data_IF_575605546106
#
_entry.id   IF_575605546106
#
_cell.length_a   1.000
_cell.length_b   1.000
_cell.length_c   1.000
_cell.angle_alpha   90.00
_cell.angle_beta   90.00
_cell.angle_gamma   90.00
#
_symmetry.space_group_name_H-M   'P 1'
#
loop_
_entity.id
_entity.type
_entity.pdbx_description
1 polymer ?
#
# COMPACT_ATOMS: atom_id res chain seq x y z
N UNK A 1 -37.54 7.60 -24.18
CA UNK A 1 -35.70 7.54 -24.88
C UNK A 1 -35.39 8.62 -24.72
N UNK A 2 -34.51 8.56 -23.75
CA UNK A 2 -33.45 9.71 -23.22
C UNK A 2 -32.35 9.37 -23.52
N UNK A 3 -31.13 9.99 -24.63
CA UNK A 3 -30.34 9.40 -24.87
C UNK A 3 -29.15 10.53 -24.25
N UNK A 4 -29.03 9.58 -23.12
CA UNK A 4 -27.51 10.50 -22.52
C UNK A 4 -26.05 9.99 -22.54
N UNK A 5 -25.55 10.74 -23.69
CA UNK A 5 -24.13 10.97 -23.42
C UNK A 5 -23.00 10.22 -23.16
N UNK A 6 -22.80 9.22 -24.67
CA UNK A 6 -21.95 8.34 -23.99
C UNK A 6 -20.38 9.26 -24.37
N UNK A 7 -20.10 10.60 -23.77
CA UNK A 7 -18.91 11.26 -23.86
C UNK A 7 -18.11 11.13 -22.82
N UNK A 8 -18.50 10.67 -21.54
CA UNK A 8 -17.67 10.58 -20.47
C UNK A 8 -16.52 9.08 -20.17
N UNK A 9 -16.44 8.75 -21.45
CA UNK A 9 -15.57 7.40 -21.30
C UNK A 9 -13.97 7.40 -21.89
N UNK A 10 -13.30 8.32 -21.58
CA UNK A 10 -11.47 8.74 -21.94
C UNK A 10 -10.75 8.83 -20.73
N UNK A 11 -11.14 7.84 -19.84
CA UNK A 11 -9.85 7.95 -18.78
C UNK A 11 -10.34 7.70 -17.40
N UNK A 12 -11.22 7.49 -17.01
CA UNK A 12 -11.94 7.35 -16.09
C UNK A 12 -12.29 5.94 -15.04
N UNK A 13 -11.87 5.91 -14.15
CA UNK A 13 -11.35 4.49 -13.43
C UNK A 13 -13.14 4.46 -12.92
N UNK A 14 -13.84 3.35 -13.01
CA UNK A 14 -15.29 3.39 -12.58
C UNK A 14 -15.74 3.13 -10.97
N UNK A 15 -16.57 4.32 -10.74
CA UNK A 15 -16.94 4.27 -9.33
C UNK A 15 -17.07 3.26 -8.69
N UNK A 16 -16.43 2.90 -7.79
CA UNK A 16 -16.26 1.54 -6.74
C UNK A 16 -17.15 2.36 -5.30
N UNK A 17 -18.34 1.46 -4.84
CA UNK A 17 -18.84 1.47 -3.49
C UNK A 17 -17.91 0.83 -2.52
N UNK A 18 -17.90 1.80 -1.18
CA UNK A 18 -16.77 1.42 -0.40
C UNK A 18 -17.37 0.17 0.25
N UNK A 19 -16.89 -0.95 -0.15
CA UNK A 19 -16.54 -1.77 0.74
C UNK A 19 -17.13 -2.55 1.81
N UNK A 20 -16.54 -1.38 2.60
CA UNK A 20 -16.94 -1.41 4.62
C UNK A 20 -18.33 -0.78 4.22
N UNK A 21 -19.13 -0.25 3.59
CA UNK A 21 -20.16 -0.06 3.96
C UNK A 21 -21.03 -1.19 3.40
N UNK A 22 -20.91 -1.56 2.61
CA UNK A 22 -21.33 -2.72 1.66
C UNK A 22 -21.08 -3.61 2.93
N UNK A 23 -20.10 -4.31 3.94
CA UNK A 23 -20.19 -5.42 4.63
C UNK A 23 -20.63 -4.84 5.84
N UNK A 24 -21.26 -3.35 6.33
CA UNK A 24 -22.34 -3.31 7.43
C UNK A 24 -23.85 -4.09 6.92
N UNK A 25 -23.92 -3.91 5.74
CA UNK A 25 -25.25 -4.61 5.21
C UNK A 25 -25.22 -6.04 5.51
N UNK A 26 -26.56 -6.36 4.91
CA UNK A 26 -26.73 -7.99 4.95
C UNK A 26 -25.35 -8.70 3.61
N UNK A 27 -24.83 -9.69 3.97
CA UNK A 27 -24.09 -10.61 3.32
C UNK A 27 -24.66 -11.44 2.09
N UNK A 28 -26.09 -11.33 2.53
CA UNK A 28 -26.58 -12.57 1.36
C UNK A 28 -26.66 -12.39 0.06
N UNK A 29 -26.34 -11.27 -0.53
CA UNK A 29 -25.91 -11.26 -2.05
C UNK A 29 -24.11 -10.19 -2.15
N UNK A 30 -22.82 -10.57 -2.71
CA UNK A 30 -22.06 -10.58 -2.83
C UNK A 30 -22.18 -9.78 -4.55
N UNK A 31 -21.86 -8.37 -4.21
CA UNK A 31 -22.15 -7.99 -5.62
C UNK A 31 -21.13 -8.63 -7.12
N UNK A 32 -21.78 -9.17 -7.89
CA UNK A 32 -21.15 -9.72 -8.81
C UNK A 32 -19.67 -9.39 -9.20
N UNK A 33 -19.82 -8.31 -9.40
CA UNK A 33 -17.90 -8.10 -9.58
C UNK A 33 -17.15 -8.08 -8.88
N UNK A 34 -17.51 -8.90 -7.15
CA UNK A 34 -16.21 -9.42 -6.20
C UNK A 34 -16.65 -11.17 -6.71
N UNK A 35 -17.51 -11.72 -7.35
CA UNK A 35 -17.07 -13.30 -7.27
C UNK A 35 -16.02 -13.45 -8.12
N UNK A 36 -15.45 -14.34 -8.04
CA UNK A 36 -13.98 -14.73 -8.78
C UNK A 36 -14.57 -15.70 -9.07
N UNK A 37 -14.48 -16.58 -10.72
CA UNK A 37 -14.38 -17.57 -11.67
C UNK A 37 -13.78 -18.34 -10.37
N UNK A 38 -14.57 -19.93 -10.66
CA UNK A 38 -13.46 -20.81 -9.54
C UNK A 38 -12.41 -21.30 -10.62
N UNK A 39 -12.26 -21.34 -12.09
CA UNK A 39 -11.08 -21.09 -12.99
C UNK A 39 -10.67 -20.36 -12.81
N UNK A 40 -10.72 -19.36 -11.86
CA UNK A 40 -9.49 -18.07 -12.03
C UNK A 40 -8.74 -18.17 -10.37
N UNK A 41 -9.37 -19.25 -9.79
CA UNK A 41 -8.52 -19.22 -8.33
C UNK A 41 -6.94 -19.88 -8.73
N UNK A 42 -6.09 -19.44 -8.39
CA UNK A 42 -4.91 -20.28 -7.91
C UNK A 42 -5.06 -21.18 -7.98
N UNK A 43 -4.46 -22.79 -8.35
CA UNK A 43 -4.82 -23.58 -7.73
C UNK A 43 -4.67 -23.98 -6.19
N UNK A 44 -5.46 -24.77 -5.55
CA UNK A 44 -5.57 -24.85 -3.77
C UNK A 44 -3.70 -24.87 -3.15
N UNK A 45 -3.51 -23.62 -2.54
CA UNK A 45 -1.72 -23.86 -2.04
C UNK A 45 -1.98 -24.66 -1.22
N UNK A 46 -1.32 -25.64 -1.33
CA UNK A 46 -0.15 -26.55 -0.83
C UNK A 46 0.89 -26.20 -0.56
N UNK A 47 0.23 -25.91 0.74
CA UNK A 47 1.27 -25.06 2.53
C UNK A 47 2.55 -26.42 2.51
N UNK A 48 3.04 -26.10 1.90
CA UNK A 48 4.62 -27.42 1.79
C UNK A 48 4.62 -26.45 3.64
N UNK A 49 4.77 -27.38 4.08
CA UNK A 49 5.38 -27.26 5.70
C UNK A 49 6.05 -26.40 6.06
N UNK A 50 7.73 -26.93 4.80
CA UNK A 50 8.67 -25.73 4.88
C UNK A 50 8.72 -24.40 4.25
N UNK A 51 7.82 -24.02 3.03
CA UNK A 51 7.94 -22.74 3.06
C UNK A 51 8.03 -21.44 3.72
N UNK A 52 8.57 -21.32 4.77
CA UNK A 52 8.60 -20.30 5.90
C UNK A 52 9.37 -19.17 5.03
N UNK A 53 8.45 -18.04 4.85
CA UNK A 53 8.65 -16.72 4.45
C UNK A 53 9.96 -16.38 5.17
N UNK A 54 11.06 -15.65 4.26
CA UNK A 54 12.64 -15.38 5.19
C UNK A 54 11.92 -14.23 5.45
N UNK A 55 13.00 -14.15 6.92
CA UNK A 55 13.01 -12.92 8.03
C UNK A 55 14.12 -12.68 7.66
N UNK A 56 14.72 -11.11 7.43
CA UNK A 56 15.98 -10.65 7.83
C UNK A 56 16.82 -10.08 8.60
N UNK A 57 17.71 -9.91 9.51
CA UNK A 57 17.58 -9.20 10.38
C UNK A 57 18.43 -8.12 9.86
N UNK A 58 17.66 -6.98 9.90
CA UNK A 58 18.64 -5.60 8.97
C UNK A 58 19.92 -5.21 10.09
N UNK A 59 19.91 -5.50 11.30
CA UNK A 59 20.91 -5.02 12.10
C UNK A 59 22.80 -5.52 12.02
N UNK A 60 21.87 -7.49 11.87
CA UNK A 60 23.14 -8.15 11.51
C UNK A 60 23.84 -7.53 10.17
N UNK A 61 22.48 -7.33 9.39
CA UNK A 61 22.98 -6.58 7.69
C UNK A 61 24.17 -5.34 8.08
N UNK A 62 23.91 -4.69 9.00
CA UNK A 62 24.50 -3.43 8.96
C UNK A 62 25.86 -3.43 9.59
N UNK A 63 26.04 -4.42 10.62
CA UNK A 63 27.08 -4.94 10.74
C UNK A 63 28.14 -6.23 10.31
N UNK A 64 27.34 -6.09 8.76
CA UNK A 64 28.47 -6.59 7.71
C UNK A 64 28.29 -8.14 7.90
N UNK A 65 27.39 -8.68 8.47
CA UNK A 65 27.17 -10.39 8.28
C UNK A 65 27.08 -10.34 7.12
N UNK A 66 27.80 -11.55 6.59
CA UNK A 66 27.72 -12.36 5.36
C UNK A 66 26.88 -13.13 4.54
N UNK A 67 26.49 -13.81 6.30
CA UNK A 67 25.52 -14.94 5.92
C UNK A 67 24.24 -14.18 5.51
N UNK A 68 24.21 -13.17 6.57
CA UNK A 68 22.28 -12.30 6.38
C UNK A 68 23.13 -12.30 4.92
N UNK A 69 23.30 -11.25 4.35
CA UNK A 69 23.67 -10.66 3.26
C UNK A 69 23.40 -12.42 1.98
N UNK A 70 23.94 -13.27 2.36
CA UNK A 70 23.49 -14.18 0.91
C UNK A 70 21.92 -15.22 1.35
N UNK A 71 21.50 -14.37 2.59
CA UNK A 71 20.26 -14.82 3.12
C UNK A 71 19.40 -13.88 2.36
N UNK A 72 19.38 -12.64 2.25
CA UNK A 72 18.66 -11.45 1.21
C UNK A 72 19.25 -11.81 -0.06
N UNK A 73 20.72 -11.68 -0.73
CA UNK A 73 19.89 -12.45 -2.28
C UNK A 73 19.56 -13.09 -2.20
N UNK A 74 19.53 -14.84 -1.70
CA UNK A 74 18.34 -15.94 -1.62
C UNK A 74 16.75 -15.16 -1.89
N UNK A 75 16.77 -14.59 -0.71
CA UNK A 75 15.22 -14.27 -0.46
C UNK A 75 14.85 -13.13 -1.87
N UNK A 76 15.66 -12.09 -2.09
CA UNK A 76 15.21 -11.71 -3.42
C UNK A 76 15.20 -12.33 -4.58
N UNK A 77 15.84 -13.48 -5.00
CA UNK A 77 15.41 -14.32 -6.06
C UNK A 77 14.78 -15.14 -6.09
N UNK A 78 14.76 -16.03 -4.98
CA UNK A 78 14.07 -17.39 -5.20
C UNK A 78 12.63 -17.07 -4.60
N UNK A 79 12.41 -15.58 -3.27
CA UNK A 79 11.20 -15.15 -3.11
C UNK A 79 10.48 -14.27 -3.60
N UNK A 80 10.92 -13.50 -3.92
CA UNK A 80 10.84 -12.18 -4.27
C UNK A 80 10.24 -11.14 -2.79
N UNK A 81 9.64 -11.98 -1.64
CA UNK A 81 9.30 -11.23 -0.70
C UNK A 81 10.04 -11.71 0.88
N UNK A 82 9.91 -10.96 2.15
CA UNK A 82 10.75 -11.63 3.28
C UNK A 82 10.42 -10.49 4.53
N UNK A 83 10.53 -10.95 5.33
CA UNK A 83 10.29 -9.90 6.98
C UNK A 83 11.55 -9.49 7.09
N UNK A 84 11.42 -8.54 7.81
CA UNK A 84 12.22 -7.56 8.41
C UNK A 84 12.37 -7.53 9.91
N UNK A 85 13.24 -7.80 10.71
CA UNK A 85 13.63 -7.68 12.25
C UNK A 85 14.42 -6.72 12.43
N UNK A 86 14.17 -6.20 13.01
CA UNK A 86 15.42 -5.53 14.11
C UNK A 86 15.62 -4.21 12.58
N UNK A 87 14.30 -3.61 11.94
CA UNK A 87 15.17 -2.96 11.34
C UNK A 87 14.82 -1.33 11.72
N UNK A 88 15.32 -1.15 13.31
CA UNK A 88 15.22 0.55 13.45
C UNK A 88 14.17 1.32 13.68
N UNK A 89 12.98 0.89 13.18
CA UNK A 89 11.52 1.74 13.47
C UNK A 89 11.39 1.43 14.75
N UNK A 90 10.88 2.37 15.46
CA UNK A 90 10.42 2.08 16.85
C UNK A 90 8.83 1.55 17.28
N UNK A 91 8.85 0.41 18.19
CA UNK A 91 7.44 -0.37 17.56
C UNK A 91 6.16 0.65 18.56
N UNK A 92 6.65 2.08 18.96
CA UNK A 92 5.73 3.08 19.17
C UNK A 92 5.15 3.95 17.62
N UNK A 93 6.17 4.30 16.80
CA UNK A 93 5.96 4.55 15.51
C UNK A 93 5.18 3.72 15.13
N UNK A 94 4.79 2.34 14.88
CA UNK A 94 4.46 1.16 14.05
C UNK A 94 2.85 1.04 14.94
N UNK A 95 2.88 1.06 15.82
CA UNK A 95 1.13 1.15 16.88
C UNK A 95 0.79 2.11 16.29
N UNK A 96 1.26 3.52 16.60
CA UNK A 96 0.98 4.93 16.74
C UNK A 96 -0.02 5.06 14.81
N UNK A 97 1.09 4.31 13.50
CA UNK A 97 0.63 3.97 12.40
C UNK A 97 -0.47 3.67 11.56
N UNK A 98 -0.47 2.08 13.14
CA UNK A 98 -1.65 1.17 12.74
C UNK A 98 -2.85 1.65 13.63
N UNK A 99 -2.86 2.69 14.53
CA UNK A 99 -3.65 2.73 15.35
C UNK A 99 -4.52 4.32 14.24
N UNK A 100 -3.80 5.61 14.12
CA UNK A 100 -3.99 6.56 13.52
C UNK A 100 -4.95 5.81 11.55
N UNK A 101 -4.48 5.14 11.50
CA UNK A 101 -4.97 4.10 10.28
C UNK A 101 -6.23 3.47 10.41
N UNK A 102 -6.38 2.84 11.56
CA UNK A 102 -7.55 2.36 12.11
C UNK A 102 -8.93 3.65 12.41
N UNK A 103 -8.27 4.66 13.00
CA UNK A 103 -8.86 5.82 13.73
C UNK A 103 -9.88 6.69 12.06
N UNK A 104 -8.64 6.65 10.89
CA UNK A 104 -8.86 7.07 9.84
C UNK A 104 -10.32 6.08 9.50
N UNK A 105 -10.27 4.82 9.64
CA UNK A 105 -11.17 3.97 9.06
C UNK A 105 -12.30 3.86 9.94
N UNK A 106 -12.37 4.51 10.96
CA UNK A 106 -13.54 4.14 11.56
C UNK A 106 -14.61 5.91 11.47
N UNK A 107 -13.72 6.41 10.80
CA UNK A 107 -14.84 7.48 10.39
C UNK A 107 -16.10 7.62 9.57
N UNK A 108 -16.87 8.48 9.58
CA UNK A 108 -17.53 8.47 8.20
C UNK A 108 -17.21 8.53 7.35
N UNK A 109 -18.41 8.16 5.77
CA UNK A 109 -17.93 7.81 4.72
C UNK A 109 -17.58 8.93 4.18
N UNK A 110 -18.28 10.44 4.37
CA UNK A 110 -18.13 11.42 3.88
C UNK A 110 -17.24 12.00 4.38
N UNK A 111 -16.96 11.87 5.58
CA UNK A 111 -15.39 12.82 5.95
C UNK A 111 -14.16 12.08 5.21
N UNK A 112 -14.22 10.84 5.55
CA UNK A 112 -13.43 10.09 4.29
C UNK A 112 -12.80 10.33 2.93
N UNK A 113 -14.05 10.48 2.55
CA UNK A 113 -14.39 11.10 1.07
C UNK A 113 -13.82 12.66 0.76
N UNK A 114 -13.82 13.10 2.03
CA UNK A 114 -13.01 14.74 2.04
C UNK A 114 -11.57 14.68 2.21
N UNK A 115 -11.16 14.15 3.00
CA UNK A 115 -9.83 13.41 3.09
C UNK A 115 -9.09 12.97 2.02
N UNK A 116 -10.08 11.61 1.76
CA UNK A 116 -9.12 11.19 0.45
C UNK A 116 -8.81 12.34 -0.48
N UNK A 117 -9.93 13.03 -1.00
CA UNK A 117 -9.59 13.88 -2.16
C UNK A 117 -8.45 14.81 -1.71
N UNK A 118 -8.50 15.65 -0.09
CA UNK A 118 -7.09 16.40 0.12
C UNK A 118 -5.91 15.85 0.11
N UNK A 119 -5.77 14.44 0.43
CA UNK A 119 -4.75 13.58 0.65
C UNK A 119 -4.46 13.49 -0.92
N UNK A 120 -4.71 13.43 -1.63
CA UNK A 120 -3.89 13.58 -3.34
C UNK A 120 -3.77 14.65 -3.21
N UNK A 121 -4.24 15.88 -2.81
CA UNK A 121 -3.62 16.94 -3.59
C UNK A 121 -2.56 17.39 -2.31
N UNK A 122 -2.70 16.99 -1.25
CA UNK A 122 -1.34 17.08 -0.22
C UNK A 122 0.06 16.51 -0.76
N UNK A 123 -0.33 15.04 -1.26
CA UNK A 123 1.00 14.42 -1.84
C UNK A 123 1.50 14.79 -3.17
N UNK A 124 0.21 15.16 -4.10
CA UNK A 124 0.86 16.02 -5.02
C UNK A 124 1.62 17.80 -4.84
N UNK A 125 1.12 18.69 -3.55
CA UNK A 125 1.87 19.30 -3.17
C UNK A 125 3.10 19.23 -2.61
N UNK A 126 3.02 18.14 -1.68
CA UNK A 126 4.22 17.80 -0.95
C UNK A 126 5.69 17.07 -2.32
N UNK A 127 5.11 16.87 -3.10
CA UNK A 127 5.75 16.51 -4.17
C UNK A 127 6.52 17.79 -4.73
N UNK A 128 5.84 18.32 -4.93
CA UNK A 128 6.20 19.75 -5.52
C UNK A 128 6.72 20.76 -4.82
N UNK A 129 6.64 20.84 -3.24
CA UNK A 129 7.56 21.61 -2.39
C UNK A 129 8.80 20.97 -1.97
N UNK A 130 8.58 19.15 -2.14
CA UNK A 130 9.75 18.74 -1.65
C UNK A 130 10.92 18.82 -3.29
N UNK A 131 10.35 19.25 -4.73
CA UNK A 131 10.68 19.04 -5.55
C UNK A 131 11.50 20.68 -5.73
N UNK A 132 10.62 22.17 -5.07
CA UNK A 132 11.11 23.38 -4.81
C UNK A 132 12.44 23.42 -3.47
N UNK A 133 12.28 22.53 -3.16
CA UNK A 133 13.04 22.36 -1.53
C UNK A 133 14.59 21.78 -2.25
N UNK A 134 14.84 20.89 -2.91
CA UNK A 134 15.60 20.04 -3.30
C UNK A 134 16.07 21.28 -4.40
N UNK A 135 15.47 21.83 -5.22
CA UNK A 135 16.13 22.87 -6.32
C UNK A 135 16.86 24.42 -5.44
N UNK A 136 16.14 24.58 -4.58
CA UNK A 136 16.87 25.62 -3.55
C UNK A 136 18.35 24.78 -3.14
N UNK A 137 18.88 23.72 -2.53
CA UNK A 137 19.43 23.05 -1.80
C UNK A 137 20.39 23.15 -2.88
N UNK A 138 20.07 22.17 -4.14
CA UNK A 138 21.22 21.93 -5.29
C UNK A 138 21.92 23.81 -5.59
N UNK A 139 20.70 24.84 -5.77
CA UNK A 139 21.26 26.11 -6.01
C UNK A 139 22.21 26.88 -4.95
N UNK A 140 22.23 26.79 -4.20
CA UNK A 140 23.28 26.85 -2.44
C UNK A 140 24.42 26.46 -2.51
N UNK A 141 24.54 24.68 -2.99
CA UNK A 141 25.58 23.98 -3.13
C UNK A 141 26.52 24.60 -4.80
N UNK A 142 25.59 24.80 -5.85
CA UNK A 142 26.40 25.40 -7.04
C UNK A 142 27.02 26.95 -7.08
N UNK A 143 26.89 27.26 -5.87
CA UNK A 143 27.48 28.72 -6.11
C UNK A 143 27.84 29.31 -4.21
N UNK A 144 28.88 28.40 -4.58
CA UNK A 144 30.10 29.03 -3.15
C UNK A 144 31.81 28.30 -4.28
#
# INVERSE_FOLDING_TARGET
MKEENNLARLGGSLPVPSVQELAKGSLENVPLRYLRDDQQLPPPIMIKSDDNIPIINVESLLLGDEFEFKKLDSACRQWGFFQLINHGVSDSLIDKVKKDTQDFFNLPLEDKKKLSKWMVIWMVMDKILLSLRIRNLIGLICFS
#
